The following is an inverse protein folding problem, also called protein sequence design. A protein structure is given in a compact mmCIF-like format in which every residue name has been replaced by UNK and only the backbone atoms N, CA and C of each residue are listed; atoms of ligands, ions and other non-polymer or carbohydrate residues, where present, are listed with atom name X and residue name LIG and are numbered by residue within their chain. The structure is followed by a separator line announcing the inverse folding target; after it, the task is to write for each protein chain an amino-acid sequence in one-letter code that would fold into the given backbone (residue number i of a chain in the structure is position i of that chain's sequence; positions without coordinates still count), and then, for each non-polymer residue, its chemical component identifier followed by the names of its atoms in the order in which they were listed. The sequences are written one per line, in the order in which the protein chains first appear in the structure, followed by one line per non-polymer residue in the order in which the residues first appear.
data_IF_869124220612
#
_entry.id   IF_869124220612
#
_cell.length_a   1.000
_cell.length_b   1.000
_cell.length_c   1.000
_cell.angle_alpha   90.00
_cell.angle_beta   90.00
_cell.angle_gamma   90.00
#
_symmetry.space_group_name_H-M   'P 1'
#
loop_
_entity.id
_entity.type
_entity.pdbx_description
1 polymer ?
#
# COMPACT_ATOMS: atom_id res chain seq x y z
N UNK A 1 -0.92 21.99 9.58
CA UNK A 1 -1.70 23.33 8.87
C UNK A 1 -1.93 22.89 7.38
N UNK A 2 -3.21 22.52 7.40
CA UNK A 2 -3.81 22.29 5.56
C UNK A 2 -3.28 23.34 4.21
N UNK A 3 -2.69 23.28 3.30
CA UNK A 3 -2.90 24.70 2.67
C UNK A 3 -4.04 24.24 1.95
N UNK A 4 -4.73 25.13 1.56
CA UNK A 4 -6.15 25.28 0.70
C UNK A 4 -5.44 26.22 -0.21
N UNK A 5 -6.06 25.86 -1.68
CA UNK A 5 -6.34 26.78 -3.02
C UNK A 5 -6.71 27.90 -2.40
N UNK A 6 -7.22 29.04 -3.17
CA UNK A 6 -7.72 30.02 -3.37
C UNK A 6 -9.38 29.79 -4.40
N UNK A 7 -10.07 29.83 -3.33
CA UNK A 7 -11.27 29.69 -3.79
C UNK A 7 -11.78 29.74 -5.06
N UNK A 8 -11.12 30.36 -6.14
CA UNK A 8 -11.49 30.21 -7.49
C UNK A 8 -10.83 29.20 -8.22
N UNK A 9 -10.95 28.82 -9.19
CA UNK A 9 -10.95 28.03 -10.09
C UNK A 9 -9.69 26.89 -10.10
N UNK A 10 -9.33 26.97 -9.61
CA UNK A 10 -8.00 25.38 -9.93
C UNK A 10 -8.19 24.28 -9.76
N UNK A 11 -9.45 24.22 -8.77
CA UNK A 11 -9.40 22.77 -8.70
C UNK A 11 -10.11 21.98 -9.82
N UNK A 12 -10.59 22.51 -10.56
CA UNK A 12 -10.76 21.86 -12.28
C UNK A 12 -9.81 21.84 -13.37
N UNK A 13 -8.76 22.65 -12.97
CA UNK A 13 -7.98 22.39 -13.89
C UNK A 13 -7.42 20.63 -13.73
N UNK A 14 -6.78 20.51 -14.75
CA UNK A 14 -6.29 19.25 -15.40
C UNK A 14 -4.59 19.61 -15.08
N UNK A 15 -4.03 18.64 -14.58
CA UNK A 15 -2.54 18.26 -15.17
C UNK A 15 -1.69 17.20 -15.05
N UNK A 16 -0.91 16.97 -16.39
CA UNK A 16 -0.34 15.58 -16.57
C UNK A 16 0.79 15.25 -15.27
N UNK A 17 0.38 14.17 -14.89
CA UNK A 17 1.42 13.55 -14.08
C UNK A 17 2.68 13.20 -14.75
N UNK A 18 4.05 13.39 -14.31
CA UNK A 18 5.27 13.39 -14.86
C UNK A 18 5.66 11.38 -14.63
N UNK A 19 5.06 11.13 -14.18
CA UNK A 19 5.01 9.69 -13.51
C UNK A 19 4.39 8.52 -14.23
N UNK A 20 3.23 8.47 -14.17
CA UNK A 20 2.36 8.01 -14.86
C UNK A 20 1.65 8.43 -16.52
N UNK A 21 2.11 9.56 -16.41
CA UNK A 21 1.60 10.09 -17.97
C UNK A 21 -0.11 10.72 -17.82
N UNK A 22 -0.50 9.81 -17.11
CA UNK A 22 -2.25 10.31 -16.65
C UNK A 22 -2.46 11.66 -16.75
N UNK A 23 -3.20 12.21 -17.51
CA UNK A 23 -3.91 13.59 -17.15
C UNK A 23 -5.11 13.65 -15.88
N UNK A 24 -5.17 14.09 -14.83
CA UNK A 24 -5.72 14.40 -13.54
C UNK A 24 -6.35 15.54 -13.33
N UNK A 25 -7.26 15.67 -12.44
CA UNK A 25 -7.47 16.92 -11.65
C UNK A 25 -6.62 17.81 -10.68
N UNK A 26 -6.46 18.90 -10.62
CA UNK A 26 -5.73 19.18 -9.72
C UNK A 26 -5.48 18.73 -7.92
N UNK A 27 -6.41 18.13 -8.14
CA UNK A 27 -7.34 17.69 -6.46
C UNK A 27 -6.30 16.66 -6.28
N UNK A 28 -5.65 15.70 -7.05
CA UNK A 28 -5.02 14.69 -7.51
C UNK A 28 -3.52 14.82 -7.19
N UNK A 29 -3.19 15.86 -6.71
CA UNK A 29 -2.13 16.25 -6.55
C UNK A 29 -1.99 16.65 -5.36
N UNK A 30 -0.57 17.15 -4.65
CA UNK A 30 -0.57 17.21 -3.38
C UNK A 30 0.50 18.89 -3.99
N UNK A 31 -0.42 20.07 -2.64
CA UNK A 31 0.36 21.36 -2.46
C UNK A 31 1.39 21.34 -1.48
N UNK A 32 2.26 21.91 -2.05
CA UNK A 32 3.26 22.49 -1.54
C UNK A 32 3.77 24.20 -1.47
N UNK A 33 4.42 24.87 -0.03
CA UNK A 33 4.35 25.75 -0.33
C UNK A 33 5.66 26.30 -1.28
N UNK A 34 5.60 26.57 -2.55
CA UNK A 34 6.91 27.88 -2.96
C UNK A 34 6.90 29.24 -3.71
N UNK A 35 7.66 30.16 -2.77
CA UNK A 35 7.82 31.46 -2.39
C UNK A 35 7.92 32.62 -4.07
N UNK A 36 8.01 31.43 -4.59
CA UNK A 36 7.86 31.76 -6.42
C UNK A 36 6.88 31.73 -7.27
N UNK A 37 5.91 30.91 -7.11
CA UNK A 37 4.65 30.26 -7.42
C UNK A 37 3.96 31.19 -6.92
N UNK A 38 2.57 31.51 -8.10
CA UNK A 38 1.67 32.42 -7.84
C UNK A 38 0.80 32.08 -6.23
N UNK A 39 0.44 32.80 -5.32
CA UNK A 39 0.14 32.93 -4.05
C UNK A 39 0.92 32.04 -3.38
N UNK A 40 2.04 31.57 -3.57
CA UNK A 40 2.99 30.94 -2.87
C UNK A 40 2.29 29.63 -2.43
N UNK A 41 2.02 28.83 -3.67
CA UNK A 41 1.57 27.43 -3.62
C UNK A 41 1.88 27.10 -4.54
N UNK A 42 3.00 25.62 -4.91
CA UNK A 42 2.73 25.11 -6.48
C UNK A 42 2.03 23.99 -6.24
N UNK A 43 2.18 22.67 -7.69
CA UNK A 43 1.21 21.77 -7.32
C UNK A 43 2.17 21.04 -7.53
N UNK A 44 2.65 20.00 -6.68
CA UNK A 44 3.24 19.09 -7.72
C UNK A 44 3.18 18.14 -8.49
N UNK A 45 4.38 18.15 -9.76
CA UNK A 45 4.54 17.35 -11.11
C UNK A 45 4.09 16.02 -10.99
N UNK A 46 3.62 15.25 -9.72
CA UNK A 46 3.55 13.58 -9.48
C UNK A 46 2.01 13.67 -8.96
N UNK A 47 0.92 13.06 -9.45
CA UNK A 47 -0.42 12.77 -8.51
C UNK A 47 0.05 11.79 -7.71
N UNK A 48 -0.87 12.07 -6.39
CA UNK A 48 -0.61 11.54 -5.00
C UNK A 48 -0.23 10.33 -5.38
N UNK A 49 -1.60 8.95 -5.98
CA UNK A 49 -1.38 7.85 -6.56
C UNK A 49 0.40 7.41 -6.67
N UNK A 50 0.77 7.77 -7.71
CA UNK A 50 2.13 7.59 -7.93
C UNK A 50 3.08 8.04 -6.58
N UNK A 51 2.86 9.71 -6.07
CA UNK A 51 3.75 9.72 -4.42
C UNK A 51 3.56 8.70 -3.91
N UNK A 52 2.42 7.90 -3.32
CA UNK A 52 2.20 6.84 -2.53
C UNK A 52 2.82 5.43 -2.80
N UNK A 53 2.97 5.40 -4.15
CA UNK A 53 3.44 3.97 -4.71
C UNK A 53 4.49 3.96 -4.27
N UNK A 54 5.62 5.22 -4.94
CA UNK A 54 7.03 5.25 -4.81
C UNK A 54 6.93 5.32 -2.46
N UNK A 55 6.66 6.03 -2.49
CA UNK A 55 6.81 6.06 -0.58
C UNK A 55 6.62 4.57 0.00
N UNK A 56 5.46 3.53 -0.66
CA UNK A 56 5.67 2.64 -0.48
C UNK A 56 6.82 1.65 -0.91
N UNK A 57 6.95 2.01 -2.50
CA UNK A 57 8.51 1.24 -2.96
C UNK A 57 9.83 1.10 -1.98
N UNK A 58 9.96 2.61 -1.05
CA UNK A 58 11.16 2.82 -0.32
C UNK A 58 10.52 2.43 1.43
N UNK A 59 9.51 2.00 1.37
CA UNK A 59 8.87 1.24 2.74
C UNK A 59 9.86 0.13 2.95
N UNK A 60 8.66 -0.88 1.69
CA UNK A 60 9.15 -2.25 1.97
C UNK A 60 11.46 -2.18 1.72
N UNK A 61 11.81 -1.65 0.62
CA UNK A 61 13.00 -1.43 0.76
C UNK A 61 13.88 -1.15 2.15
N UNK A 62 13.00 -0.61 2.39
CA UNK A 62 13.78 0.40 4.24
C UNK A 62 12.93 -0.86 5.05
N UNK A 63 12.20 -1.67 5.18
CA UNK A 63 11.96 -2.18 6.08
C UNK A 63 11.97 -3.52 6.64
N UNK A 64 11.93 -4.07 4.85
CA UNK A 64 11.86 -5.78 4.72
C UNK A 64 13.35 -6.04 3.94
N UNK A 65 13.93 -4.54 3.47
CA UNK A 65 15.47 -5.44 3.08
C UNK A 65 14.73 -5.82 1.33
N UNK A 66 13.46 -5.85 0.94
CA UNK A 66 13.51 -6.82 -0.36
C UNK A 66 13.48 -5.24 -1.41
N UNK A 67 13.68 -5.59 -2.98
CA UNK A 67 13.52 -4.71 -3.72
C UNK A 67 12.14 -4.86 -4.77
N UNK A 68 11.65 -3.37 -5.54
CA UNK A 68 10.54 -4.00 -5.95
C UNK A 68 10.64 -4.75 -6.77
N UNK A 69 10.97 -5.30 -7.72
CA UNK A 69 11.35 -6.33 -8.05
C UNK A 69 11.13 -7.79 -7.80
N UNK A 70 11.93 -7.97 -6.58
CA UNK A 70 11.50 -9.34 -5.65
C UNK A 70 10.07 -9.02 -4.89
N UNK A 71 9.25 -7.86 -4.80
CA UNK A 71 8.31 -7.73 -4.13
C UNK A 71 7.32 -8.61 -5.93
N UNK A 72 7.37 -7.87 -7.06
CA UNK A 72 6.70 -8.20 -7.85
C UNK A 72 7.19 -9.77 -8.59
N UNK A 73 8.32 -10.34 -7.96
CA UNK A 73 8.36 -11.92 -8.24
C UNK A 73 7.10 -12.30 -7.05
N UNK A 74 8.02 -12.43 -6.10
CA UNK A 74 6.78 -13.12 -5.00
C UNK A 74 4.98 -12.69 -5.13
N UNK A 75 4.58 -11.62 -6.03
CA UNK A 75 3.18 -10.99 -6.09
C UNK A 75 2.28 -11.86 -7.57
N UNK A 76 3.99 -12.41 -8.46
CA UNK A 76 3.66 -12.94 -9.70
C UNK A 76 3.11 -14.73 -9.21
N UNK A 77 4.70 -15.34 -8.57
CA UNK A 77 4.08 -16.72 -8.15
C UNK A 77 3.30 -16.97 -7.15
N UNK A 78 2.39 -15.88 -6.42
CA UNK A 78 1.37 -16.21 -6.04
C UNK A 78 -0.04 -16.10 -6.88
N UNK A 79 0.16 -15.71 -8.06
CA UNK A 79 -0.58 -15.09 -9.24
C UNK A 79 -1.72 -14.31 -8.80
N UNK A 80 -1.14 -13.30 -8.22
CA UNK A 80 -1.71 -12.12 -7.42
C UNK A 80 -2.79 -12.53 -6.37
N UNK A 81 -2.34 -13.46 -5.89
CA UNK A 81 -3.13 -13.40 -4.54
C UNK A 81 -2.83 -14.08 -3.30
N UNK A 82 -3.77 -13.49 -1.77
CA UNK A 82 -2.96 -13.94 -0.50
C UNK A 82 -2.58 -15.16 -0.35
N UNK A 83 -1.42 -15.64 0.23
CA UNK A 83 -1.13 -16.67 0.33
C UNK A 83 -1.53 -17.70 1.28
N UNK A 84 -2.34 -17.34 2.03
CA UNK A 84 -3.46 -17.88 3.36
C UNK A 84 -5.04 -18.33 2.38
N UNK A 85 -5.63 -17.25 2.34
CA UNK A 85 -6.73 -17.06 2.04
C UNK A 85 -7.20 -17.28 0.24
N UNK A 86 -5.96 -17.09 -0.62
CA UNK A 86 -6.10 -17.17 -2.00
C UNK A 86 -6.71 -16.41 -2.97
N UNK A 87 -7.28 -15.17 -1.92
CA UNK A 87 -8.22 -14.23 -2.38
C UNK A 87 -7.50 -13.44 -3.36
N UNK A 88 -7.76 -13.31 -4.56
CA UNK A 88 -7.21 -12.43 -5.74
C UNK A 88 -7.62 -10.78 -5.14
N UNK A 89 -6.27 -10.05 -5.48
CA UNK A 89 -6.32 -8.76 -4.86
C UNK A 89 -6.00 -8.20 -6.79
N UNK A 90 -6.75 -6.80 -6.50
CA UNK A 90 -7.11 -6.57 -7.87
C UNK A 90 -5.68 -5.66 -7.74
N UNK A 91 -5.38 -5.87 -9.22
CA UNK A 91 -3.82 -5.20 -9.70
C UNK A 91 -3.82 -3.76 -9.33
N UNK A 92 -4.72 -2.82 -8.55
CA UNK A 92 -5.29 -1.57 -8.88
C UNK A 92 -3.70 -0.76 -7.56
N UNK A 93 -3.41 0.27 -7.86
CA UNK A 93 -2.76 0.52 -7.13
C UNK A 93 -2.77 0.94 -5.68
N UNK A 94 -3.83 0.98 -5.34
CA UNK A 94 -4.69 1.23 -4.47
C UNK A 94 -4.66 -0.22 -3.50
N UNK A 95 -5.31 -1.24 -3.79
CA UNK A 95 -5.65 -2.16 -3.54
C UNK A 95 -4.06 -3.22 -3.96
N UNK A 96 -3.33 -3.57 -2.38
CA UNK A 96 -2.06 -4.53 -2.78
C UNK A 96 -1.75 -5.74 -1.42
N UNK A 97 -0.92 -6.32 -1.66
CA UNK A 97 -0.93 -7.54 -1.04
C UNK A 97 0.23 -6.57 -0.21
N UNK A 98 0.32 -7.25 0.72
CA UNK A 98 1.15 -6.84 2.38
C UNK A 98 2.69 -7.62 2.42
N UNK A 99 3.88 -7.39 2.67
CA UNK A 99 4.69 -8.35 2.88
C UNK A 99 4.20 -8.68 4.18
N UNK A 100 3.94 -9.79 4.51
CA UNK A 100 4.49 -10.61 5.78
C UNK A 100 5.90 -10.84 6.44
N UNK A 101 5.78 -10.83 7.09
CA UNK A 101 7.61 -11.30 7.48
C UNK A 101 7.75 -12.03 9.18
N UNK A 102 8.57 -12.85 9.34
CA UNK A 102 8.74 -13.38 11.08
C UNK A 102 9.34 -12.25 11.47
N UNK A 103 8.72 -11.85 12.56
CA UNK A 103 8.96 -10.95 13.69
C UNK A 103 10.16 -11.18 14.19
N UNK A 104 10.83 -12.27 14.33
CA UNK A 104 11.89 -12.40 15.34
C UNK A 104 13.33 -12.67 14.15
N UNK A 105 12.83 -13.17 13.40
CA UNK A 105 13.87 -13.48 12.29
C UNK A 105 13.85 -12.26 11.12
N UNK A 106 12.92 -11.54 10.87
CA UNK A 106 12.85 -10.47 9.98
C UNK A 106 12.58 -10.79 8.49
N UNK A 107 12.79 -12.62 8.47
CA UNK A 107 12.53 -13.29 7.43
C UNK A 107 11.18 -13.08 6.17
N UNK A 108 11.00 -12.53 5.43
CA UNK A 108 9.79 -12.43 4.82
C UNK A 108 9.66 -13.92 4.03
N UNK A 109 8.08 -13.76 4.54
CA UNK A 109 7.51 -15.07 4.21
C UNK A 109 6.74 -15.07 3.12
N UNK A 110 5.98 -14.14 3.07
CA UNK A 110 5.08 -13.93 1.55
C UNK A 110 3.98 -12.56 1.56
N UNK A 111 2.95 -12.72 0.70
CA UNK A 111 2.68 -11.62 0.27
C UNK A 111 0.54 -12.28 0.78
N UNK A 112 0.22 -11.16 1.83
CA UNK A 112 -0.89 -11.12 2.46
C UNK A 112 -1.90 -10.39 2.06
N UNK A 113 -3.09 -10.56 1.74
CA UNK A 113 -4.49 -9.81 2.18
C UNK A 113 -4.38 -8.88 3.22
N UNK A 114 -4.85 -7.99 3.60
CA UNK A 114 -5.14 -6.74 5.14
C UNK A 114 -5.38 -7.70 6.25
N UNK A 115 -6.65 -8.13 5.97
CA UNK A 115 -7.44 -9.42 6.36
C UNK A 115 -6.44 -10.32 7.46
N UNK A 116 -6.05 -11.14 6.44
CA UNK A 116 -5.28 -12.48 6.61
C UNK A 116 -3.59 -11.90 7.91
N UNK A 117 -3.02 -11.13 6.96
CA UNK A 117 -2.11 -9.92 7.52
C UNK A 117 -2.34 -9.77 9.40
N UNK A 118 -3.55 -9.07 8.85
CA UNK A 118 -4.09 -8.74 10.76
C UNK A 118 -4.32 -9.59 11.52
N UNK A 119 -5.02 -10.99 11.08
CA UNK A 119 -5.44 -11.74 11.59
C UNK A 119 -4.07 -12.80 12.32
N UNK A 120 -3.06 -13.01 11.63
CA UNK A 120 -1.74 -13.43 12.15
C UNK A 120 -1.34 -12.71 13.09
N UNK A 121 -1.34 -11.33 13.27
CA UNK A 121 -0.58 -10.77 14.22
C UNK A 121 -2.25 -10.62 15.04
N UNK A 122 -3.00 -10.78 15.61
CA UNK A 122 -3.98 -10.94 15.56
C UNK A 122 -3.49 -12.29 17.48
N UNK A 123 -3.04 -13.57 16.43
CA UNK A 123 -2.71 -14.55 16.66
C UNK A 123 -1.28 -14.38 17.57
N UNK A 124 -0.54 -13.23 17.22
CA UNK A 124 1.03 -13.05 17.93
C UNK A 124 1.85 -13.89 17.01
N UNK A 125 1.43 -14.33 15.82
CA UNK A 125 2.13 -15.81 15.09
C UNK A 125 2.32 -16.73 15.54
N UNK A 126 1.46 -16.92 16.52
CA UNK A 126 1.85 -18.13 17.48
C UNK A 126 0.91 -19.23 17.01
N UNK A 127 1.87 -20.48 16.49
CA UNK A 127 1.46 -21.56 15.80
C UNK A 127 0.43 -22.41 16.91
N UNK A 128 0.54 -22.49 18.45
CA UNK A 128 -0.14 -22.97 19.65
C UNK A 128 -1.04 -22.07 19.46
N UNK A 129 -1.67 -20.93 19.62
CA UNK A 129 -2.72 -20.13 19.27
C UNK A 129 -3.74 -20.51 18.28
N UNK A 130 -2.98 -20.71 16.80
CA UNK A 130 -3.35 -20.75 15.63
C UNK A 130 -4.36 -22.25 15.63
N UNK A 131 -3.56 -23.65 16.40
CA UNK A 131 -3.64 -25.03 16.30
C UNK A 131 -5.25 -24.64 17.73
N UNK A 132 -5.36 -24.04 18.41
CA UNK A 132 -6.33 -23.92 19.57
C UNK A 132 -7.35 -23.52 19.14
N UNK A 133 -7.35 -22.37 18.06
CA UNK A 133 -8.50 -21.47 17.65
C UNK A 133 -8.90 -22.55 16.30
N UNK A 134 -8.38 -23.12 15.75
CA UNK A 134 -8.97 -24.58 14.55
C UNK A 134 -9.63 -25.77 15.58
N UNK A 135 -9.05 -26.42 16.60
CA UNK A 135 -9.54 -27.07 17.51
C UNK A 135 -10.52 -26.48 18.57
N UNK A 136 -11.17 -25.47 18.39
CA UNK A 136 -11.88 -24.39 19.08
C UNK A 136 -13.10 -24.56 17.87
N UNK A 137 -13.01 -24.34 16.61
CA UNK A 137 -13.70 -24.02 15.53
C UNK A 137 -14.54 -25.73 15.53
N UNK A 138 -13.38 -26.31 15.22
CA UNK A 138 -13.77 -27.98 14.85
C UNK A 138 -14.77 -28.94 16.40
N UNK A 139 -14.79 -27.93 17.63
CA UNK A 139 -15.41 -28.56 18.57
C UNK A 139 -17.07 -28.15 18.21
N UNK A 140 -17.43 -27.41 17.51
CA UNK A 140 -18.96 -27.05 17.26
C UNK A 140 -19.52 -27.65 16.28
N UNK A 141 -18.63 -28.72 15.43
CA UNK A 141 -19.55 -29.85 14.68
C UNK A 141 -19.68 -31.01 15.38
N UNK A 142 -19.89 -31.06 16.61
CA UNK A 142 -20.19 -32.54 16.79
C UNK A 142 -21.12 -32.07 18.19
#
# INVERSE_FOLDING_TARGET
MTLKLPKDDYRNKDRTCTTCNKTKTISNFKLERDKRAHNNIAVRTKCKECDEFRKYKRFIKKTYDISWETYEEMFDNQNGCCAICKSKVSSSRTTRLFVDHCHDTLKVRGLLCSSCNHGLGLFKDSHTLLKRAINYLESDEN
#
